data_IF_354609301491
#
_entry.id   IF_354609301491
#
_cell.length_a   1.000
_cell.length_b   1.000
_cell.length_c   1.000
_cell.angle_alpha   90.00
_cell.angle_beta   90.00
_cell.angle_gamma   90.00
#
_symmetry.space_group_name_H-M   'P 1'
#
loop_
_entity.id
_entity.type
_entity.pdbx_description
1 polymer ?
#
# COMPACT_ATOMS: atom_id res chain seq x y z
N UNK A 1 26.86 12.74 14.31
CA UNK A 1 27.02 12.17 12.55
C UNK A 1 26.62 10.87 12.69
N UNK A 2 25.58 10.39 11.94
CA UNK A 2 25.19 8.99 11.57
C UNK A 2 23.86 8.70 12.41
N UNK A 3 22.86 9.11 11.81
CA UNK A 3 21.79 8.67 12.23
C UNK A 3 20.75 8.68 10.89
N UNK A 4 20.93 8.13 9.65
CA UNK A 4 19.88 7.75 8.63
C UNK A 4 20.05 6.36 8.66
N UNK A 5 19.42 5.59 8.76
CA UNK A 5 18.92 4.53 8.35
C UNK A 5 19.24 4.30 6.29
N UNK A 6 20.34 4.27 6.08
CA UNK A 6 21.05 4.23 4.83
C UNK A 6 20.16 3.24 4.15
N UNK A 7 18.82 3.37 3.38
CA UNK A 7 18.34 2.40 1.96
C UNK A 7 17.90 1.02 2.13
N UNK A 8 17.54 0.89 3.70
CA UNK A 8 16.86 -0.32 3.35
C UNK A 8 15.56 -0.54 2.93
N UNK A 9 15.29 -1.61 1.93
CA UNK A 9 14.42 -1.88 1.47
C UNK A 9 13.17 -1.73 2.71
N UNK A 10 11.84 -2.18 2.59
CA UNK A 10 11.13 -2.71 3.53
C UNK A 10 10.89 -4.09 3.22
N UNK A 11 11.43 -4.80 3.81
CA UNK A 11 10.83 -6.36 3.83
C UNK A 11 9.39 -6.38 3.60
N UNK A 12 8.88 -5.74 4.79
CA UNK A 12 7.04 -6.14 4.92
C UNK A 12 6.62 -4.62 4.64
N UNK A 13 5.86 -4.60 4.01
CA UNK A 13 5.26 -3.05 4.34
C UNK A 13 3.49 -3.41 4.83
N UNK A 14 3.23 -2.80 5.70
CA UNK A 14 1.68 -2.88 5.89
C UNK A 14 0.94 -1.71 5.21
N UNK A 15 -0.38 -1.85 4.83
CA UNK A 15 -0.89 -0.78 4.19
C UNK A 15 -2.53 -1.07 4.88
N UNK A 16 -2.96 -0.10 5.96
CA UNK A 16 -4.81 0.18 6.51
C UNK A 16 -5.04 0.71 5.44
N UNK A 17 -6.09 0.51 4.94
CA UNK A 17 -7.12 1.28 4.29
C UNK A 17 -7.60 2.42 5.19
N UNK A 18 -7.08 3.70 4.54
CA UNK A 18 -7.63 4.49 5.29
C UNK A 18 -9.21 5.31 4.98
N UNK A 19 -9.58 6.03 5.94
CA UNK A 19 -11.25 6.12 6.66
C UNK A 19 -11.56 7.27 5.20
N UNK A 20 -12.33 6.68 4.18
CA UNK A 20 -12.55 7.47 2.89
C UNK A 20 -13.98 8.45 2.72
N UNK A 21 -13.61 9.82 3.15
CA UNK A 21 -15.05 10.26 3.48
C UNK A 21 -16.43 10.23 2.71
N UNK A 22 -15.96 10.61 1.16
CA UNK A 22 -16.85 9.97 0.33
C UNK A 22 -16.20 8.92 -0.93
N UNK A 23 -16.26 7.91 -0.53
CA UNK A 23 -15.98 6.99 -1.37
C UNK A 23 -14.79 7.06 -2.46
N UNK A 24 -14.34 8.10 -3.09
CA UNK A 24 -13.43 8.35 -4.24
C UNK A 24 -12.18 7.99 -4.04
N UNK A 25 -11.62 7.53 -4.68
CA UNK A 25 -10.22 6.55 -4.90
C UNK A 25 -9.27 8.33 -5.73
N UNK A 26 -8.67 8.88 -5.19
CA UNK A 26 -7.88 9.78 -5.92
C UNK A 26 -6.60 9.94 -6.65
N UNK A 27 -6.03 10.54 -7.07
CA UNK A 27 -5.01 9.91 -7.68
C UNK A 27 -3.83 10.02 -7.27
N UNK A 28 -3.86 10.65 -5.81
CA UNK A 28 -2.68 11.20 -4.87
C UNK A 28 -2.67 9.50 -3.80
N UNK A 29 -3.39 9.02 -3.68
CA UNK A 29 -3.87 7.93 -3.07
C UNK A 29 -3.28 6.75 -4.30
N UNK A 30 -3.50 6.49 -5.17
CA UNK A 30 -2.98 5.34 -6.23
C UNK A 30 -1.49 5.42 -6.01
N UNK A 31 -1.30 6.92 -6.30
CA UNK A 31 0.39 7.42 -6.79
C UNK A 31 0.76 6.92 -5.39
N UNK A 32 0.36 6.80 -3.86
CA UNK A 32 0.61 6.73 -2.68
C UNK A 32 0.82 4.87 -2.40
N UNK A 33 -0.06 3.83 -2.95
CA UNK A 33 -0.28 2.59 -2.99
C UNK A 33 0.76 2.83 -3.69
N UNK A 34 0.82 2.97 -4.78
CA UNK A 34 2.11 2.30 -6.13
C UNK A 34 3.45 2.71 -5.72
N UNK A 35 3.85 3.31 -4.82
CA UNK A 35 4.95 3.61 -4.09
C UNK A 35 5.04 2.61 -2.82
N UNK A 36 3.62 2.52 -2.25
CA UNK A 36 4.23 1.07 -1.28
C UNK A 36 4.24 -0.32 -1.80
N UNK A 37 3.86 -0.34 -2.51
CA UNK A 37 3.62 -1.97 -3.26
C UNK A 37 5.67 -1.23 -4.18
N UNK A 38 5.87 -0.69 -5.23
CA UNK A 38 7.31 -0.63 -5.81
C UNK A 38 8.64 -0.58 -4.42
N UNK A 39 8.20 -0.50 -2.95
CA UNK A 39 8.99 -0.11 -2.06
C UNK A 39 9.32 -0.94 -1.12
N UNK A 40 8.02 -1.94 -1.47
CA UNK A 40 8.45 -3.31 -0.96
C UNK A 40 9.12 -4.27 -1.57
N UNK A 41 10.06 -5.17 -0.69
CA UNK A 41 11.09 -6.20 -1.51
C UNK A 41 10.14 -7.28 -1.55
N UNK A 42 9.37 -7.64 0.11
CA UNK A 42 9.28 -9.43 -0.14
C UNK A 42 7.70 -8.95 -0.06
N UNK A 43 6.84 -8.34 0.52
CA UNK A 43 5.77 -8.92 0.75
C UNK A 43 4.57 -7.33 1.26
N UNK A 44 3.69 -7.12 0.60
CA UNK A 44 2.41 -5.77 0.99
C UNK A 44 1.30 -6.44 1.92
N UNK A 45 0.90 -6.31 2.93
CA UNK A 45 -0.55 -6.68 3.44
C UNK A 45 -1.44 -5.74 3.17
N UNK A 46 -1.88 -5.69 2.82
CA UNK A 46 -3.36 -4.95 3.18
C UNK A 46 -4.40 -5.18 4.27
N UNK A 47 -4.70 -4.20 5.14
CA UNK A 47 -5.87 -4.46 5.93
C UNK A 47 -6.95 -3.62 6.05
N UNK A 48 -8.05 -4.26 6.20
CA UNK A 48 -9.19 -3.83 5.95
C UNK A 48 -9.29 -3.31 4.78
N UNK A 49 -8.88 -3.32 3.65
CA UNK A 49 -9.53 -3.74 2.54
C UNK A 49 -11.12 -4.02 1.77
N UNK A 50 -11.70 -3.24 1.29
CA UNK A 50 -13.30 -3.94 0.50
C UNK A 50 -12.87 -4.86 -0.65
N UNK A 51 -13.84 -5.98 -0.14
CA UNK A 51 -13.61 -6.46 -1.66
C UNK A 51 -13.72 -6.22 -3.07
N UNK A 52 -14.41 -5.13 -3.43
CA UNK A 52 -14.26 -4.46 -4.70
C UNK A 52 -12.64 -4.44 -5.16
N UNK A 53 -11.44 -4.15 -4.21
CA UNK A 53 -10.45 -3.28 -4.74
C UNK A 53 -9.35 -5.14 -4.84
N UNK A 54 -10.38 -6.06 -4.55
CA UNK A 54 -10.01 -7.11 -5.71
C UNK A 54 -10.17 -8.01 -6.79
N UNK A 55 -9.89 -7.90 -8.10
CA UNK A 55 -10.56 -8.71 -8.97
C UNK A 55 -10.97 -10.18 -8.22
N UNK A 56 -12.14 -10.61 -8.50
CA UNK A 56 -12.59 -11.99 -8.52
C UNK A 56 -11.94 -12.49 -9.68
N UNK A 57 -11.43 -13.83 -9.56
CA UNK A 57 -10.87 -14.55 -10.16
C UNK A 57 -12.17 -14.63 -11.33
N UNK A 58 -12.43 -15.17 -12.67
CA UNK A 58 -13.39 -15.41 -13.41
C UNK A 58 -13.44 -17.27 -13.06
N UNK A 59 -14.87 -17.59 -13.05
CA UNK A 59 -15.56 -18.73 -12.95
C UNK A 59 -14.69 -19.92 -13.79
#
# INVERSE_FOLDING_TARGET
MGHKAQGGQWKHVFIEHPWLPEGEVDLEYLRWLYTAFTRSSEQVYLIGFPDDFFLHPPQ
#
